data_IF_939986429967
#
_entry.id   IF_939986429967
#
_cell.length_a   1.000
_cell.length_b   1.000
_cell.length_c   1.000
_cell.angle_alpha   90.00
_cell.angle_beta   90.00
_cell.angle_gamma   90.00
#
_symmetry.space_group_name_H-M   'P 1'
#
loop_
_entity.id
_entity.type
_entity.pdbx_description
1 polymer ?
#
# COMPACT_ATOMS: atom_id res chain seq x y z
N UNK A 1 -62.94 -8.87 -10.55
CA UNK A 1 -62.25 -8.24 -11.22
C UNK A 1 -61.47 -9.00 -11.69
N UNK A 2 -60.80 -9.44 -12.27
CA UNK A 2 -59.58 -10.58 -12.77
C UNK A 2 -58.53 -9.96 -13.82
N UNK A 3 -57.05 -9.45 -13.33
CA UNK A 3 -56.39 -8.48 -14.15
C UNK A 3 -55.48 -9.85 -14.34
N UNK A 4 -55.47 -10.30 -15.46
CA UNK A 4 -54.45 -10.74 -16.50
C UNK A 4 -53.32 -10.26 -16.26
N UNK A 5 -52.04 -11.04 -15.73
CA UNK A 5 -50.60 -11.03 -15.75
C UNK A 5 -50.18 -11.64 -17.19
N UNK A 6 -49.67 -10.99 -17.66
CA UNK A 6 -49.02 -11.43 -19.22
C UNK A 6 -47.43 -11.72 -19.01
N UNK A 7 -47.15 -12.91 -19.43
CA UNK A 7 -45.91 -13.87 -19.24
C UNK A 7 -45.31 -13.08 -20.57
N UNK A 8 -44.45 -12.61 -20.68
CA UNK A 8 -43.49 -12.31 -21.75
C UNK A 8 -42.61 -13.59 -21.73
N UNK A 9 -43.11 -14.08 -23.62
CA UNK A 9 -41.90 -15.83 -23.62
C UNK A 9 -40.77 -14.80 -24.11
N UNK A 10 -39.55 -14.98 -23.93
CA UNK A 10 -38.47 -14.17 -24.55
C UNK A 10 -37.92 -15.40 -25.29
N UNK A 11 -38.26 -16.02 -26.70
CA UNK A 11 -37.92 -16.66 -27.26
C UNK A 11 -36.25 -16.60 -27.62
N UNK A 12 -35.69 -17.55 -26.71
CA UNK A 12 -34.29 -17.90 -27.16
C UNK A 12 -34.07 -18.08 -28.72
N UNK A 13 -33.52 -17.45 -29.65
CA UNK A 13 -33.08 -17.61 -31.02
C UNK A 13 -31.21 -18.39 -30.85
N UNK A 14 -31.58 -20.25 -30.63
CA UNK A 14 -30.48 -20.86 -31.06
C UNK A 14 -30.34 -20.82 -31.90
N UNK A 15 -28.87 -19.39 -32.50
CA UNK A 15 -28.14 -19.08 -33.46
C UNK A 15 -27.43 -20.85 -33.79
N UNK A 16 -27.73 -21.56 -34.93
CA UNK A 16 -27.01 -22.59 -35.21
C UNK A 16 -25.11 -22.12 -34.92
N UNK A 17 -24.33 -22.54 -34.59
CA UNK A 17 -23.01 -22.63 -34.89
C UNK A 17 -22.18 -23.06 -35.80
N UNK A 18 -22.71 -22.50 -37.25
CA UNK A 18 -21.77 -22.56 -38.33
C UNK A 18 -20.37 -22.64 -38.30
N UNK A 19 -20.21 -23.89 -37.87
CA UNK A 19 -18.08 -23.71 -37.52
C UNK A 19 -17.80 -23.01 -39.33
N UNK A 20 -18.04 -22.18 -39.10
CA UNK A 20 -16.90 -21.22 -40.47
C UNK A 20 -15.58 -21.16 -39.85
N UNK A 21 -14.72 -20.90 -41.29
CA UNK A 21 -13.26 -20.57 -40.42
C UNK A 21 -13.01 -19.13 -40.81
N UNK A 22 -13.60 -19.12 -39.69
CA UNK A 22 -13.96 -16.87 -39.49
C UNK A 22 -12.46 -16.15 -39.27
N UNK A 23 -12.39 -15.40 -39.87
CA UNK A 23 -11.10 -14.70 -39.66
C UNK A 23 -10.52 -14.38 -38.22
N UNK A 24 -9.04 -14.70 -38.10
CA UNK A 24 -8.95 -14.73 -36.70
C UNK A 24 -8.95 -12.96 -36.27
N UNK A 25 -9.23 -13.31 -34.67
CA UNK A 25 -10.12 -11.60 -34.25
C UNK A 25 -9.96 -11.87 -33.34
N UNK A 26 -9.76 -10.77 -32.05
CA UNK A 26 -9.62 -10.57 -31.16
C UNK A 26 -10.54 -9.03 -30.72
N UNK A 27 -11.04 -9.34 -29.67
CA UNK A 27 -11.72 -7.74 -29.11
C UNK A 27 -11.28 -6.88 -27.57
N UNK A 28 -11.18 -6.30 -27.19
CA UNK A 28 -11.18 -5.73 -25.92
C UNK A 28 -12.57 -5.35 -25.41
N UNK A 29 -12.81 -5.71 -24.10
CA UNK A 29 -14.48 -4.89 -23.62
C UNK A 29 -14.06 -3.64 -23.22
N UNK A 30 -12.82 -3.19 -23.24
CA UNK A 30 -12.56 -1.68 -22.55
C UNK A 30 -11.50 -1.04 -23.22
N UNK A 31 -11.68 0.03 -24.01
CA UNK A 31 -10.06 0.70 -25.05
C UNK A 31 -9.18 1.50 -23.31
N UNK A 32 -9.63 2.06 -22.67
CA UNK A 32 -9.32 2.41 -21.55
C UNK A 32 -9.70 1.70 -20.19
N UNK A 33 -8.74 2.01 -19.90
CA UNK A 33 -8.69 0.88 -18.06
C UNK A 33 -7.60 1.38 -16.97
N UNK A 34 -8.53 1.48 -15.66
CA UNK A 34 -7.28 2.24 -14.95
C UNK A 34 -7.19 0.94 -13.95
N UNK A 35 -5.71 1.10 -13.23
CA UNK A 35 -5.45 0.19 -12.26
C UNK A 35 -6.33 -0.15 -11.30
N UNK A 36 -6.97 -1.46 -10.79
CA UNK A 36 -7.18 -1.35 -9.29
C UNK A 36 -6.48 -2.34 -8.39
N UNK A 37 -6.58 -2.15 -7.30
CA UNK A 37 -4.98 -2.31 -6.65
C UNK A 37 -3.43 -1.97 -7.25
N UNK A 38 -2.99 -3.62 -7.45
CA UNK A 38 -1.67 -3.62 -8.10
C UNK A 38 -1.61 -3.58 -9.63
N UNK A 39 -2.63 -3.87 -10.23
CA UNK A 39 -2.63 -3.90 -11.63
C UNK A 39 -3.84 -3.33 -12.20
N UNK A 40 -3.64 -3.17 -13.54
CA UNK A 40 -4.86 -3.31 -14.64
C UNK A 40 -5.49 -4.61 -15.27
N UNK A 41 -6.43 -4.97 -15.30
CA UNK A 41 -6.98 -5.82 -15.75
C UNK A 41 -7.64 -5.52 -16.91
N UNK A 42 -7.27 -6.23 -18.46
CA UNK A 42 -7.94 -5.87 -19.20
C UNK A 42 -8.44 -7.39 -20.11
N UNK A 43 -9.99 -7.50 -20.28
CA UNK A 43 -10.81 -8.22 -20.85
C UNK A 43 -11.02 -8.39 -21.87
N UNK A 44 -11.12 -9.30 -22.70
CA UNK A 44 -11.96 -9.60 -24.12
C UNK A 44 -11.83 -10.96 -24.19
N UNK A 45 -12.17 -10.93 -25.85
CA UNK A 45 -12.80 -12.34 -26.19
C UNK A 45 -11.83 -12.43 -27.20
N UNK A 46 -11.98 -13.89 -28.11
CA UNK A 46 -10.87 -14.05 -29.11
C UNK A 46 -11.67 -15.52 -29.51
N UNK A 47 -11.68 -15.69 -30.80
CA UNK A 47 -11.79 -17.25 -31.27
C UNK A 47 -10.20 -18.19 -31.56
N UNK A 48 -9.38 -17.99 -31.20
CA UNK A 48 -8.33 -18.10 -31.07
C UNK A 48 -7.61 -18.61 -30.11
N UNK A 49 -7.30 -19.56 -29.50
CA UNK A 49 -6.35 -20.29 -28.31
C UNK A 49 -5.38 -19.40 -27.47
N UNK A 50 -4.70 -18.48 -28.34
CA UNK A 50 -3.62 -17.73 -27.83
C UNK A 50 -3.84 -16.19 -28.12
N UNK A 51 -3.89 -15.57 -27.41
CA UNK A 51 -3.61 -14.03 -27.73
C UNK A 51 -2.22 -13.71 -27.26
N UNK A 52 -1.59 -12.32 -28.41
CA UNK A 52 -0.27 -11.99 -28.10
C UNK A 52 -0.43 -10.13 -27.69
N UNK A 53 0.11 -9.86 -26.48
CA UNK A 53 0.71 -8.28 -26.70
C UNK A 53 1.36 -7.85 -26.37
N UNK A 54 1.44 -6.39 -26.45
CA UNK A 54 2.95 -5.66 -26.03
C UNK A 54 2.28 -4.53 -25.39
N UNK A 55 3.57 -3.90 -24.52
CA UNK A 55 3.09 -3.02 -23.56
C UNK A 55 4.42 -1.84 -23.53
N UNK A 56 3.57 -0.48 -24.52
CA UNK A 56 4.94 0.45 -25.01
C UNK A 56 5.71 -0.63 -25.80
N UNK A 57 5.36 -1.29 -26.58
CA UNK A 57 6.23 -1.23 -27.50
C UNK A 57 7.19 -2.41 -27.39
N UNK A 58 7.25 -2.78 -26.13
CA UNK A 58 8.19 -3.89 -25.70
C UNK A 58 8.00 -5.20 -26.16
N UNK A 59 8.37 -5.83 -25.85
CA UNK A 59 8.92 -7.89 -26.08
C UNK A 59 7.40 -8.31 -26.13
N UNK A 60 6.99 -8.95 -27.23
CA UNK A 60 5.90 -9.65 -27.98
C UNK A 60 5.64 -10.63 -25.95
N UNK A 61 4.40 -10.57 -25.56
CA UNK A 61 3.94 -11.20 -24.23
C UNK A 61 2.72 -12.29 -25.10
N UNK A 62 2.41 -13.68 -24.37
CA UNK A 62 1.21 -14.42 -24.91
C UNK A 62 0.57 -14.80 -23.15
N UNK A 63 -0.87 -14.97 -23.77
CA UNK A 63 -1.94 -15.43 -23.04
C UNK A 63 -2.71 -16.26 -23.83
N UNK A 64 -3.16 -17.34 -22.53
CA UNK A 64 -4.64 -18.30 -23.14
C UNK A 64 -5.86 -17.50 -23.17
N UNK A 65 -6.14 -18.16 -24.13
CA UNK A 65 -7.68 -17.82 -23.59
C UNK A 65 -8.66 -19.02 -23.61
N UNK A 66 -9.80 -18.79 -22.82
CA UNK A 66 -10.52 -19.93 -22.36
C UNK A 66 -12.47 -19.62 -22.39
N UNK A 67 -12.88 -20.43 -23.04
CA UNK A 67 -14.05 -20.29 -23.29
C UNK A 67 -14.16 -19.11 -24.63
N UNK A 68 -13.53 -19.08 -25.62
CA UNK A 68 -13.06 -17.54 -25.97
C UNK A 68 -12.85 -16.53 -25.26
N UNK A 69 -12.68 -16.68 -23.82
CA UNK A 69 -12.42 -15.34 -23.03
C UNK A 69 -10.55 -15.02 -22.87
N UNK A 70 -9.76 -13.85 -22.91
CA UNK A 70 -8.48 -14.21 -21.87
C UNK A 70 -8.81 -12.53 -20.86
N UNK A 71 -7.79 -12.90 -20.41
CA UNK A 71 -7.30 -11.61 -19.25
C UNK A 71 -6.15 -11.25 -19.31
N UNK A 72 -5.24 -9.81 -19.66
CA UNK A 72 -4.32 -9.58 -19.07
C UNK A 72 -4.06 -8.67 -17.69
N UNK A 73 -3.23 -8.92 -17.00
CA UNK A 73 -2.92 -8.15 -15.50
C UNK A 73 -1.98 -7.37 -16.40
N UNK A 74 -1.83 -6.16 -16.10
CA UNK A 74 -0.58 -4.88 -16.43
C UNK A 74 -0.05 -4.20 -15.01
N UNK A 75 0.50 -4.52 -14.40
CA UNK A 75 1.05 -4.09 -13.55
C UNK A 75 0.87 -2.59 -13.40
N UNK A 76 0.36 -1.82 -12.63
CA UNK A 76 0.22 -0.07 -12.41
C UNK A 76 1.86 0.42 -12.33
N UNK A 77 2.02 1.41 -13.28
CA UNK A 77 3.11 2.52 -13.37
C UNK A 77 2.87 3.85 -13.69
N UNK A 78 3.59 4.51 -13.00
CA UNK A 78 3.93 5.86 -12.67
C UNK A 78 3.34 6.61 -13.79
N UNK A 79 3.07 5.84 -15.12
CA UNK A 79 2.92 6.60 -16.37
C UNK A 79 1.93 5.86 -16.83
N UNK A 80 1.16 6.40 -18.21
CA UNK A 80 0.45 5.75 -18.96
C UNK A 80 0.84 4.80 -19.89
N UNK A 81 0.20 3.32 -19.81
CA UNK A 81 0.76 2.32 -21.04
C UNK A 81 -0.17 2.40 -21.84
N UNK A 82 0.53 1.99 -22.78
CA UNK A 82 -0.43 1.87 -24.43
C UNK A 82 -0.35 -0.02 -24.59
N UNK A 83 -1.22 -0.96 -24.25
CA UNK A 83 -1.14 -2.30 -24.63
C UNK A 83 -1.88 -2.63 -26.32
N UNK A 84 -1.03 -3.35 -27.06
CA UNK A 84 -1.38 -3.74 -27.51
C UNK A 84 -2.19 -5.09 -28.36
N UNK A 85 -2.96 -5.56 -28.26
CA UNK A 85 -3.54 -7.11 -27.96
C UNK A 85 -3.96 -7.30 -29.35
N UNK A 86 -3.47 -8.65 -29.88
CA UNK A 86 -3.68 -9.63 -31.72
C UNK A 86 -3.38 -10.72 -31.05
N UNK A 87 -3.99 -11.72 -32.29
CA UNK A 87 -3.99 -12.48 -32.58
C UNK A 87 -3.17 -12.86 -33.80
N UNK A 88 -2.72 -13.65 -34.19
CA UNK A 88 -1.67 -14.54 -35.27
C UNK A 88 -2.82 -14.30 -36.66
N UNK A 89 -2.52 -13.62 -37.60
CA UNK A 89 -3.22 -13.66 -38.77
C UNK A 89 -4.44 -12.98 -38.85
N UNK A 90 -4.94 -12.17 -37.90
CA UNK A 90 -5.79 -11.52 -37.71
C UNK A 90 -5.88 -10.25 -36.84
N UNK A 91 -6.84 -9.20 -36.26
CA UNK A 91 -6.76 -7.38 -35.94
C UNK A 91 -5.87 -7.50 -34.47
N UNK A 92 -5.75 -6.16 -34.38
CA UNK A 92 -5.07 -5.67 -33.06
C UNK A 92 -6.04 -4.88 -32.69
N UNK A 93 -6.31 -4.97 -31.60
CA UNK A 93 -6.69 -3.99 -30.76
C UNK A 93 -5.72 -3.37 -29.64
N UNK A 94 -6.13 -1.69 -29.26
CA UNK A 94 -5.60 -0.96 -28.51
C UNK A 94 -6.35 -0.59 -27.00
N UNK A 95 -5.54 -0.81 -26.01
CA UNK A 95 -5.91 -0.54 -24.82
C UNK A 95 -4.96 0.65 -23.90
N UNK A 96 -5.26 1.23 -23.97
CA UNK A 96 -4.61 2.45 -22.76
C UNK A 96 -4.92 2.20 -21.26
N UNK A 97 -4.01 1.95 -20.91
CA UNK A 97 -3.95 1.71 -19.38
C UNK A 97 -3.52 3.41 -18.49
N UNK A 98 -4.14 4.10 -17.23
CA UNK A 98 -4.11 4.74 -16.53
C UNK A 98 -2.71 4.98 -15.42
N UNK A 99 -2.36 6.11 -15.31
CA UNK A 99 -0.76 5.95 -14.60
C UNK A 99 -1.52 5.64 -12.76
N UNK A 100 -0.72 5.41 -11.98
CA UNK A 100 -0.87 5.97 -11.08
C UNK A 100 -0.01 6.22 -10.13
N UNK A 101 -0.40 6.71 -9.04
CA UNK A 101 1.00 7.54 -8.18
C UNK A 101 1.19 6.79 -7.24
N UNK A 102 2.82 6.91 -7.21
CA UNK A 102 4.11 6.27 -6.13
C UNK A 102 3.57 6.50 -4.79
N UNK A 103 3.40 5.33 -4.18
CA UNK A 103 3.31 5.26 -2.65
C UNK A 103 4.80 6.36 -2.01
N UNK A 104 5.90 5.17 -2.35
CA UNK A 104 6.69 5.92 -1.82
C UNK A 104 8.36 5.26 -2.26
N UNK A 105 9.82 5.38 -2.24
CA UNK A 105 10.73 3.94 -2.63
C UNK A 105 10.35 2.79 -1.86
N UNK A 106 10.74 1.72 -2.79
CA UNK A 106 10.97 0.81 -1.70
C UNK A 106 11.77 0.39 -0.61
N UNK A 107 12.52 1.27 -0.96
CA UNK A 107 13.72 1.33 0.33
C UNK A 107 13.11 1.97 1.41
N UNK A 108 12.43 3.13 1.94
CA UNK A 108 11.82 3.79 2.47
C UNK A 108 10.71 2.60 3.21
N UNK A 109 9.73 2.19 2.47
CA UNK A 109 9.39 0.80 2.50
C UNK A 109 9.63 0.03 3.83
N UNK A 110 10.99 -0.49 3.01
CA UNK A 110 11.33 -1.71 3.36
C UNK A 110 11.73 -1.41 4.89
N UNK A 111 12.54 -0.26 4.75
CA UNK A 111 13.12 -0.04 6.23
C UNK A 111 12.27 0.47 7.23
N UNK A 112 10.95 1.09 7.11
CA UNK A 112 10.02 1.44 8.05
C UNK A 112 9.07 0.34 8.46
N UNK A 113 8.61 -0.46 7.32
CA UNK A 113 8.45 -1.78 7.61
C UNK A 113 9.14 -2.54 8.92
N UNK A 114 10.57 -3.03 8.61
CA UNK A 114 11.60 -3.64 9.33
C UNK A 114 11.85 -3.59 10.61
N UNK A 115 11.64 -1.74 10.65
CA UNK A 115 11.86 -1.20 11.95
C UNK A 115 10.63 -1.48 13.02
N UNK A 116 8.84 -1.29 12.51
CA UNK A 116 8.18 -1.04 13.01
C UNK A 116 8.02 -2.93 13.18
N UNK A 117 8.53 -3.92 12.76
CA UNK A 117 8.41 -5.30 12.62
C UNK A 117 9.28 -5.53 14.01
N UNK A 118 10.37 -4.89 14.44
CA UNK A 118 11.49 -4.79 15.31
C UNK A 118 10.67 -4.02 16.66
N UNK A 119 10.64 -3.17 16.18
CA UNK A 119 9.43 -2.74 17.65
C UNK A 119 8.60 -3.13 18.07
N UNK A 120 7.50 -3.69 17.43
CA UNK A 120 6.54 -4.79 17.91
C UNK A 120 6.76 -5.80 18.23
N UNK A 121 8.41 -6.48 18.30
CA UNK A 121 9.06 -7.29 18.79
C UNK A 121 9.71 -6.85 20.40
N UNK A 122 9.53 -5.74 20.68
CA UNK A 122 9.72 -5.18 22.27
C UNK A 122 9.21 -5.58 23.21
N UNK A 123 9.45 -5.72 24.38
CA UNK A 123 8.31 -6.22 25.78
C UNK A 123 7.62 -4.47 25.57
N UNK A 124 6.73 -5.02 26.42
CA UNK A 124 5.34 -3.76 27.12
C UNK A 124 6.41 -2.50 27.16
N UNK A 125 7.00 -2.76 27.97
CA UNK A 125 7.95 -1.59 28.38
C UNK A 125 8.84 -0.83 27.95
N UNK A 126 9.22 -1.71 26.77
CA UNK A 126 10.65 -0.99 26.52
C UNK A 126 9.85 -0.66 24.72
N UNK A 127 8.52 -0.94 24.49
CA UNK A 127 7.45 -0.20 23.53
C UNK A 127 6.97 1.08 23.97
N UNK A 128 6.89 1.31 25.23
CA UNK A 128 6.55 2.42 26.00
C UNK A 128 7.63 2.97 26.09
N UNK A 129 8.81 2.95 26.80
CA UNK A 129 10.07 3.64 26.40
C UNK A 129 10.18 4.07 25.13
N UNK A 130 10.35 3.70 23.79
CA UNK A 130 10.45 3.89 22.73
C UNK A 130 9.60 5.03 22.53
N UNK A 131 7.96 4.98 22.68
CA UNK A 131 7.27 5.42 22.35
C UNK A 131 7.78 6.84 22.80
N UNK A 132 7.71 6.56 24.45
CA UNK A 132 7.78 8.00 24.72
C UNK A 132 9.39 8.87 24.18
N UNK A 133 10.45 8.32 23.78
CA UNK A 133 11.46 8.56 23.05
C UNK A 133 11.10 9.68 22.44
N UNK A 134 10.66 8.84 21.58
CA UNK A 134 10.03 9.47 19.89
C UNK A 134 8.92 11.11 19.93
N UNK A 135 8.44 10.80 20.90
CA UNK A 135 7.18 12.04 21.26
C UNK A 135 7.86 13.03 21.88
N UNK A 136 9.59 12.61 22.91
CA UNK A 136 9.89 14.13 23.31
C UNK A 136 10.87 14.25 22.91
N UNK A 137 11.45 13.22 21.40
CA UNK A 137 12.43 13.98 20.55
C UNK A 137 11.70 14.58 19.50
N UNK A 138 10.56 14.47 19.08
CA UNK A 138 9.43 15.44 18.67
C UNK A 138 9.47 16.84 18.66
N UNK A 139 8.84 16.73 20.41
CA UNK A 139 8.75 18.14 21.12
C UNK A 139 10.32 18.80 21.07
N UNK A 140 11.25 18.28 21.45
CA UNK A 140 12.18 18.91 21.43
C UNK A 140 12.69 19.55 20.14
N UNK A 141 12.50 18.87 18.83
CA UNK A 141 12.77 19.52 17.71
C UNK A 141 12.12 20.86 17.28
N UNK A 142 10.63 20.79 18.04
CA UNK A 142 9.39 21.83 17.82
C UNK A 142 10.21 22.77 18.14
N UNK A 143 10.53 22.91 19.96
CA UNK A 143 11.15 23.70 20.66
C UNK A 143 12.72 24.39 19.97
N UNK A 144 13.61 23.67 19.82
CA UNK A 144 14.59 24.03 18.92
C UNK A 144 14.27 24.64 18.14
N UNK A 145 13.42 24.41 16.82
CA UNK A 145 13.12 25.48 15.74
C UNK A 145 12.27 26.77 16.33
N UNK A 146 11.70 26.62 17.06
CA UNK A 146 10.88 27.87 17.80
C UNK A 146 11.79 28.67 18.51
N UNK A 147 12.80 28.21 19.32
CA UNK A 147 14.13 29.17 20.16
C UNK A 147 15.04 29.57 18.60
N UNK A 148 15.25 29.14 17.56
CA UNK A 148 16.23 29.54 16.42
C UNK A 148 15.22 30.60 15.55
N UNK A 149 13.89 30.33 15.65
CA UNK A 149 13.45 31.23 15.31
C UNK A 149 12.99 32.80 15.82
N UNK A 150 13.19 32.61 17.28
CA UNK A 150 13.19 33.72 17.92
C UNK A 150 14.90 34.85 18.00
N UNK A 151 15.33 33.76 18.32
CA UNK A 151 17.16 34.23 18.30
C UNK A 151 17.40 35.08 16.87
N UNK A 152 16.93 34.27 15.93
CA UNK A 152 17.27 35.23 14.58
C UNK A 152 15.94 36.99 14.41
N UNK A 153 14.69 36.82 14.89
CA UNK A 153 13.98 37.57 15.34
C UNK A 153 14.77 38.55 16.32
N UNK A 154 15.40 38.46 17.20
CA UNK A 154 15.89 38.78 18.06
C UNK A 154 17.25 39.81 18.21
N UNK A 155 17.84 39.34 16.84
CA UNK A 155 19.33 39.41 16.36
C UNK A 155 19.09 40.55 15.22
N UNK A 156 17.36 40.43 14.56
CA UNK A 156 17.39 41.52 13.75
C UNK A 156 17.18 42.65 14.07
N UNK A 157 16.16 42.55 16.09
CA UNK A 157 15.66 43.75 16.31
C UNK A 157 17.03 44.64 16.93
N UNK A 158 17.78 43.77 17.31
CA UNK A 158 19.33 44.49 18.02
C UNK A 158 19.99 45.18 16.87
N UNK A 159 20.20 44.41 15.88
CA UNK A 159 20.35 45.38 14.73
C UNK A 159 20.24 46.28 14.28
N UNK A 160 18.79 46.78 14.24
CA UNK A 160 17.86 48.00 14.43
C UNK A 160 18.08 48.92 15.29
N UNK A 161 19.16 48.79 16.26
CA UNK A 161 19.40 49.85 17.67
C UNK A 161 18.52 49.47 18.72
N UNK A 162 17.57 48.24 19.03
CA UNK A 162 16.93 47.60 20.40
C UNK A 162 17.53 46.61 21.17
N UNK A 163 18.10 47.20 22.15
CA UNK A 163 18.59 47.10 23.49
C UNK A 163 18.36 46.16 23.89
N UNK A 164 16.84 46.16 24.32
CA UNK A 164 15.81 45.33 24.98
C UNK A 164 16.00 43.83 24.41
N UNK A 165 16.63 44.13 23.26
CA UNK A 165 16.93 42.30 22.13
C UNK A 165 18.11 40.85 23.45
N UNK A 166 19.14 42.14 24.25
CA UNK A 166 20.00 41.33 24.44
C UNK A 166 19.47 40.01 25.93
N UNK A 167 18.22 40.82 26.25
CA UNK A 167 18.22 40.37 27.47
C UNK A 167 16.90 39.23 26.86
N UNK A 168 16.60 39.47 25.61
CA UNK A 168 15.82 38.12 25.38
C UNK A 168 17.04 36.68 24.67
N UNK A 169 17.78 37.71 24.07
CA UNK A 169 19.00 36.47 23.67
C UNK A 169 19.87 35.89 24.38
N UNK A 170 19.71 36.53 25.82
CA UNK A 170 20.40 35.92 27.29
C UNK A 170 19.55 34.93 27.70
N UNK A 171 18.25 34.89 27.58
CA UNK A 171 16.85 34.21 27.67
C UNK A 171 16.99 32.97 26.98
N UNK A 172 16.88 32.97 25.50
CA UNK A 172 17.02 32.45 24.30
C UNK A 172 18.25 31.61 24.33
N UNK A 173 19.39 31.99 24.73
CA UNK A 173 20.51 30.84 25.70
C UNK A 173 20.54 29.79 26.51
N UNK A 174 20.01 30.60 27.98
CA UNK A 174 19.37 30.09 28.73
C UNK A 174 18.75 28.25 28.04
N UNK A 175 17.65 28.64 27.42
CA UNK A 175 16.31 27.67 26.79
C UNK A 175 17.64 26.60 26.11
N UNK A 176 18.22 27.47 25.19
CA UNK A 176 19.18 26.41 24.36
C UNK A 176 20.21 25.81 25.30
N UNK A 177 20.77 25.59 26.47
CA UNK A 177 21.40 25.08 27.11
C UNK A 177 20.52 23.80 27.96
N UNK A 178 19.36 24.26 28.43
CA UNK A 178 18.22 23.17 28.53
C UNK A 178 18.09 22.14 27.65
N UNK A 179 17.66 23.12 26.21
CA UNK A 179 17.68 21.99 25.36
C UNK A 179 18.39 20.83 24.88
N UNK A 180 19.91 21.38 24.98
CA UNK A 180 21.09 20.49 25.04
C UNK A 180 21.09 18.91 26.01
N UNK A 181 20.64 19.50 27.29
CA UNK A 181 20.51 18.60 28.66
C UNK A 181 19.47 17.92 28.12
N UNK A 182 18.57 18.38 27.46
CA UNK A 182 17.48 17.51 27.30
C UNK A 182 17.76 16.33 26.42
N UNK A 183 18.33 17.00 25.29
CA UNK A 183 18.88 16.33 23.90
C UNK A 183 19.76 14.83 24.34
N UNK A 184 20.48 15.31 25.70
CA UNK A 184 21.40 14.27 26.17
C UNK A 184 21.28 13.23 26.87
N UNK A 185 19.53 13.38 27.74
CA UNK A 185 19.34 12.53 28.66
C UNK A 185 18.23 11.59 27.44
N UNK A 186 17.45 12.33 26.20
CA UNK A 186 16.90 11.00 25.30
C UNK A 186 18.04 10.52 25.04
N UNK A 187 19.36 10.71 24.22
CA UNK A 187 20.59 10.15 23.82
C UNK A 187 21.13 9.16 24.94
N UNK A 188 21.11 9.12 25.82
CA UNK A 188 21.23 8.20 27.01
C UNK A 188 20.17 7.29 27.28
N UNK A 189 18.88 7.24 27.04
CA UNK A 189 17.82 6.43 27.02
C UNK A 189 17.92 5.60 25.91
N UNK A 190 17.83 6.10 24.26
CA UNK A 190 18.45 5.53 23.09
C UNK A 190 19.52 4.25 23.65
N UNK A 191 20.23 4.65 23.97
CA UNK A 191 21.85 4.21 23.94
C UNK A 191 20.88 2.78 25.02
N UNK A 192 20.85 2.52 25.67
CA UNK A 192 19.83 1.89 26.97
C UNK A 192 18.73 0.90 26.53
N UNK A 193 18.46 1.28 25.12
CA UNK A 193 17.45 0.50 24.39
C UNK A 193 18.10 -0.12 23.16
N UNK A 194 19.44 0.13 23.20
CA UNK A 194 19.51 -0.44 21.89
C UNK A 194 19.96 -2.36 21.65
N UNK A 195 20.74 -2.79 23.48
CA UNK A 195 20.51 -4.03 23.58
C UNK A 195 19.23 -4.57 23.21
N UNK A 196 18.14 -3.77 23.70
CA UNK A 196 16.92 -4.67 23.84
C UNK A 196 16.10 -4.52 22.11
N UNK A 197 16.54 -3.60 21.37
CA UNK A 197 16.64 -3.34 19.77
C UNK A 197 17.14 -4.47 19.31
N UNK A 198 18.74 -4.40 19.10
CA UNK A 198 19.33 -5.46 18.43
C UNK A 198 18.35 -7.01 18.45
N UNK A 199 18.32 -7.48 20.04
CA UNK A 199 17.84 -8.91 20.33
C UNK A 199 16.16 -8.86 19.63
N UNK A 200 15.28 -8.08 19.48
CA UNK A 200 14.07 -7.93 19.05
C UNK A 200 14.32 -7.75 17.26
N UNK A 201 15.54 -7.27 16.79
CA UNK A 201 15.62 -7.46 15.41
C UNK A 201 16.11 -9.10 15.13
N UNK A 202 17.10 -9.63 15.89
CA UNK A 202 17.04 -10.98 15.65
C UNK A 202 16.15 -11.99 15.60
N UNK A 203 15.27 -11.76 16.80
CA UNK A 203 13.92 -12.54 17.01
C UNK A 203 12.74 -12.47 15.57
N UNK A 204 12.89 -11.64 15.00
CA UNK A 204 12.11 -10.96 13.32
C UNK A 204 12.71 -11.08 12.06
N UNK A 205 14.13 -11.81 12.23
CA UNK A 205 15.20 -12.10 11.16
C UNK A 205 14.50 -12.19 10.24
N UNK A 206 13.39 -13.47 10.65
CA UNK A 206 13.06 -14.35 9.28
C UNK A 206 11.62 -13.55 8.57
N UNK A 207 11.37 -12.69 9.38
CA UNK A 207 10.20 -11.73 8.68
C UNK A 207 10.17 -10.83 8.38
N UNK A 208 11.49 -10.30 7.95
CA UNK A 208 11.93 -8.87 7.53
C UNK A 208 11.31 -8.88 5.95
N UNK A 209 11.27 -7.83 5.40
CA UNK A 209 11.35 -7.76 3.97
C UNK A 209 12.77 -7.49 3.37
N UNK A 210 13.01 -7.96 1.88
CA UNK A 210 14.24 -8.37 1.52
C UNK A 210 14.81 -6.77 1.09
N UNK A 211 15.81 -6.80 1.14
CA UNK A 211 16.40 -5.04 0.67
C UNK A 211 15.95 -4.48 -0.29
N UNK A 212 15.99 -5.76 -1.12
CA UNK A 212 15.85 -5.21 -2.65
C UNK A 212 14.69 -6.14 -3.59
N UNK A 213 13.77 -5.29 -4.06
CA UNK A 213 12.56 -6.34 -5.18
C UNK A 213 12.43 -6.12 -6.27
N UNK A 214 12.64 -6.60 -7.16
CA UNK A 214 12.15 -7.30 -8.41
C UNK A 214 11.23 -5.99 -8.98
N UNK A 215 11.52 -5.68 -10.38
CA UNK A 215 10.62 -4.52 -11.06
C UNK A 215 9.20 -5.81 -11.10
N UNK A 216 7.74 -5.04 -11.45
CA UNK A 216 6.54 -5.87 -11.48
C UNK A 216 6.21 -5.91 -10.15
N UNK A 217 5.23 -6.93 -10.23
CA UNK A 217 4.19 -7.67 -9.56
C UNK A 217 4.76 -8.84 -8.63
N UNK A 218 5.19 -8.68 -7.51
CA UNK A 218 6.32 -10.21 -6.89
C UNK A 218 5.86 -10.30 -5.38
N UNK A 219 5.45 -11.63 -5.04
CA UNK A 219 5.57 -12.22 -3.83
C UNK A 219 7.14 -11.57 -2.67
N UNK A 220 7.19 -10.82 -2.29
CA UNK A 220 8.30 -10.72 -1.61
C UNK A 220 8.82 -11.18 0.15
N UNK A 221 7.48 -11.32 0.61
CA UNK A 221 7.95 -12.50 1.82
C UNK A 221 6.26 -13.63 1.95
N UNK A 222 6.53 -14.62 2.10
CA UNK A 222 6.09 -15.33 2.74
C UNK A 222 6.07 -16.11 4.31
N UNK A 223 4.98 -16.24 4.95
CA UNK A 223 5.20 -16.53 5.95
C UNK A 223 3.81 -17.74 6.66
N UNK A 224 3.85 -18.09 7.79
CA UNK A 224 3.01 -19.37 7.81
C UNK A 224 1.73 -18.89 7.94
N UNK A 225 1.21 -17.12 8.42
CA UNK A 225 0.34 -16.94 8.61
C UNK A 225 -0.10 -15.51 7.68
N UNK A 226 0.63 -15.03 6.73
CA UNK A 226 0.13 -13.88 5.80
C UNK A 226 1.42 -14.01 4.85
N UNK A 227 1.12 -13.13 3.45
CA UNK A 227 2.15 -13.44 2.30
C UNK A 227 1.88 -11.80 2.29
N UNK A 228 3.20 -11.02 1.65
CA UNK A 228 3.06 -9.84 1.26
C UNK A 228 3.63 -9.67 -0.27
N UNK A 229 3.16 -9.33 -0.79
CA UNK A 229 3.26 -9.04 -2.26
C UNK A 229 3.58 -7.37 -2.77
N UNK A 230 4.41 -7.17 -3.81
CA UNK A 230 4.34 -5.48 -4.05
C UNK A 230 4.32 -5.55 -5.57
N UNK A 231 4.20 -4.06 -6.35
CA UNK A 231 4.69 -3.76 -7.45
C UNK A 231 5.55 -3.17 -7.10
N UNK A 232 6.21 -2.62 -7.56
CA UNK A 232 8.05 -2.38 -7.76
C UNK A 232 8.28 -2.10 -9.20
N UNK A 233 7.84 -0.47 -9.56
CA UNK A 233 8.66 -0.05 -10.48
C UNK A 233 9.96 1.21 -10.79
N UNK A 234 11.10 0.70 -10.84
CA UNK A 234 12.58 1.44 -10.82
C UNK A 234 12.84 1.78 -9.35
N UNK A 235 12.46 0.80 -8.38
CA UNK A 235 12.77 1.12 -7.17
C UNK A 235 11.34 2.12 -6.60
N UNK A 236 10.51 2.21 -6.86
CA UNK A 236 8.73 2.90 -6.58
C UNK A 236 8.04 1.98 -6.20
N UNK A 237 7.57 1.75 -4.90
CA UNK A 237 6.30 1.17 -4.46
C UNK A 237 5.22 2.07 -4.64
N UNK A 238 4.37 0.99 -5.89
CA UNK A 238 3.72 1.65 -6.83
C UNK A 238 2.46 0.86 -5.95
N UNK A 239 2.20 -0.15 -4.98
CA UNK A 239 1.56 -0.69 -4.33
C UNK A 239 1.67 -2.22 -3.64
N UNK A 240 1.33 -2.29 -2.65
CA UNK A 240 1.66 -3.58 -1.73
C UNK A 240 -0.09 -4.13 -1.74
N UNK A 241 0.41 -5.73 -1.37
CA UNK A 241 -0.85 -6.51 -0.98
C UNK A 241 -0.52 -6.96 0.11
N UNK A 242 -0.91 -6.67 1.22
CA UNK A 242 -1.39 -8.03 2.54
C UNK A 242 -1.90 -8.92 2.19
N UNK A 243 -1.85 -10.75 2.35
CA UNK A 243 -2.70 -11.58 1.42
C UNK A 243 -2.79 -12.24 2.99
N UNK A 244 -3.86 -12.66 3.40
CA UNK A 244 -3.86 -13.12 4.91
C UNK A 244 -5.62 -14.25 4.78
N UNK A 245 -5.08 -15.73 4.84
CA UNK A 245 -6.12 -16.93 5.02
C UNK A 245 -7.02 -16.29 6.11
N UNK A 246 -8.53 -16.26 5.59
CA UNK A 246 -9.72 -16.11 6.05
C UNK A 246 -9.71 -16.89 8.12
N UNK A 247 -9.22 -18.03 7.63
CA UNK A 247 -8.94 -18.72 9.06
C UNK A 247 -8.25 -18.01 10.11
N UNK A 248 -7.43 -17.07 9.50
CA UNK A 248 -6.32 -16.51 10.51
C UNK A 248 -7.00 -15.68 11.77
N UNK A 249 -8.05 -15.02 11.02
CA UNK A 249 -9.33 -14.07 11.55
C UNK A 249 -10.33 -14.74 12.53
N UNK A 250 -10.25 -15.40 12.74
CA UNK A 250 -11.29 -16.74 13.58
C UNK A 250 -10.56 -17.15 14.92
N UNK A 251 -9.57 -16.95 14.78
CA UNK A 251 -8.62 -17.56 16.23
C UNK A 251 -8.08 -15.82 16.84
N UNK A 252 -8.37 -15.90 18.34
CA UNK A 252 -8.05 -14.57 18.65
C UNK A 252 -6.61 -14.11 18.97
N UNK A 253 -5.57 -15.91 18.88
CA UNK A 253 -4.08 -15.62 19.23
C UNK A 253 -3.79 -15.14 17.56
N UNK A 254 -4.27 -15.59 16.20
CA UNK A 254 -3.82 -15.32 14.93
C UNK A 254 -4.33 -13.61 14.31
N UNK A 255 -5.50 -13.63 15.17
CA UNK A 255 -6.28 -11.85 14.94
C UNK A 255 -5.46 -11.04 15.42
N UNK A 256 -4.88 -11.51 16.66
CA UNK A 256 -3.49 -10.59 17.04
C UNK A 256 -2.84 -10.33 16.02
N UNK A 257 -1.89 -11.58 15.31
CA UNK A 257 -0.59 -11.60 14.69
C UNK A 257 -1.37 -10.72 13.47
N UNK A 258 -1.98 -11.61 12.84
CA UNK A 258 -2.81 -10.38 11.73
C UNK A 258 -2.94 -8.77 11.67
N UNK A 259 -3.14 -8.50 13.57
CA UNK A 259 -3.59 -6.66 13.46
C UNK A 259 -2.58 -6.51 13.92
N UNK A 260 -1.41 -7.25 14.48
CA UNK A 260 0.25 -6.58 14.43
C UNK A 260 0.66 -6.43 13.00
N UNK A 261 0.98 -7.41 11.75
CA UNK A 261 1.12 -7.55 10.92
C UNK A 261 0.61 -6.54 10.11
N UNK A 262 -0.69 -6.20 9.90
CA UNK A 262 -1.40 -5.24 9.26
C UNK A 262 -1.10 -3.86 9.65
N UNK A 263 -0.85 -3.47 10.83
CA UNK A 263 -0.02 -2.24 11.60
C UNK A 263 1.40 -1.83 11.28
N UNK A 264 2.02 -3.16 10.99
CA UNK A 264 3.65 -3.35 10.94
C UNK A 264 3.17 -2.90 8.76
N UNK A 265 2.56 -3.29 8.42
CA UNK A 265 2.31 -2.50 6.48
C UNK A 265 1.60 -1.26 6.78
N UNK A 266 0.80 -0.58 7.56
CA UNK A 266 0.31 0.31 7.44
C UNK A 266 1.20 1.36 7.91
N UNK A 267 2.06 1.11 8.92
CA UNK A 267 3.36 1.87 9.45
C UNK A 267 4.18 2.20 8.41
N UNK A 268 4.23 0.90 7.86
CA UNK A 268 5.57 1.04 6.50
C UNK A 268 5.48 1.43 5.27
N UNK A 269 3.58 1.67 5.15
CA UNK A 269 3.50 2.63 3.86
C UNK A 269 3.19 4.08 4.48
N UNK A 270 3.49 4.49 5.67
CA UNK A 270 3.11 6.05 6.33
C UNK A 270 1.82 6.20 6.33
N UNK A 271 0.79 5.10 6.67
CA UNK A 271 -0.34 5.53 7.40
C UNK A 271 -0.36 5.56 9.12
N UNK A 272 -1.44 6.14 9.16
CA UNK A 272 -1.82 5.72 11.00
C UNK A 272 -2.32 4.74 11.35
N UNK A 273 -1.22 3.89 11.73
CA UNK A 273 -1.48 2.31 11.78
C UNK A 273 -2.86 2.60 12.85
N UNK A 274 -3.01 3.04 13.54
CA UNK A 274 -4.30 3.04 14.70
C UNK A 274 -5.84 3.57 13.74
N UNK A 275 -5.64 4.48 13.33
CA UNK A 275 -6.54 4.85 12.86
C UNK A 275 -6.90 3.73 11.72
N UNK A 276 -6.13 3.18 10.41
CA UNK A 276 -6.72 1.97 9.95
C UNK A 276 -7.24 0.79 10.45
N UNK A 277 -6.68 0.13 11.15
CA UNK A 277 -6.91 -1.06 12.28
C UNK A 277 -8.39 -0.38 12.98
N UNK A 278 -8.73 0.75 13.81
CA UNK A 278 -9.76 1.17 14.28
C UNK A 278 -11.02 1.06 12.89
N UNK A 279 -10.52 1.63 12.04
CA UNK A 279 -11.47 1.98 10.78
C UNK A 279 -12.00 0.19 10.03
N UNK A 280 -10.68 -0.32 10.04
CA UNK A 280 -11.10 -2.15 9.71
C UNK A 280 -11.92 -2.44 10.88
N UNK A 281 -11.43 -3.00 11.88
CA UNK A 281 -12.35 -3.28 13.20
C UNK A 281 -14.01 -2.76 13.03
N UNK A 282 -14.00 -1.65 13.00
CA UNK A 282 -15.30 -1.19 12.79
C UNK A 282 -16.18 -1.28 11.88
N UNK A 283 -15.43 -1.58 10.72
CA UNK A 283 -16.25 -1.92 9.10
C UNK A 283 -16.31 -3.24 9.01
N UNK A 284 -15.44 -4.43 9.71
CA UNK A 284 -16.01 -6.17 10.17
C UNK A 284 -16.88 -5.77 10.71
N UNK A 285 -17.17 -5.38 12.20
CA UNK A 285 -18.14 -5.34 12.82
C UNK A 285 -19.94 -4.65 12.28
N UNK A 286 -19.95 -4.26 11.28
CA UNK A 286 -21.35 -3.73 10.81
C UNK A 286 -21.69 -4.59 9.50
N UNK A 287 -20.80 -6.08 9.03
CA UNK A 287 -21.28 -7.10 8.38
C UNK A 287 -22.13 -7.84 8.87
N UNK A 288 -23.70 -7.13 9.23
CA UNK A 288 -24.59 -8.22 9.27
C UNK A 288 -25.60 -8.66 7.29
N UNK A 289 -24.50 -7.84 6.10
CA UNK A 289 -25.27 -8.30 5.15
C UNK A 289 -24.12 -8.75 3.92
N UNK A 290 -25.26 -9.63 3.05
CA UNK A 290 -24.57 -9.90 1.93
C UNK A 290 -23.67 -9.43 0.73
N UNK A 291 -23.15 -7.83 1.38
CA UNK A 291 -22.60 -6.99 0.31
C UNK A 291 -21.07 -7.29 0.39
N UNK A 292 -20.92 -7.46 -0.76
CA UNK A 292 -19.58 -7.88 -1.58
C UNK A 292 -19.06 -6.35 -1.62
N UNK A 293 -19.27 -5.08 -0.87
CA UNK A 293 -18.83 -4.05 -1.40
C UNK A 293 -17.39 -3.61 -0.47
N UNK A 294 -16.49 -3.47 -0.99
CA UNK A 294 -14.81 -3.32 -0.13
C UNK A 294 -15.20 -1.59 0.42
N UNK A 295 -14.72 -1.22 1.59
CA UNK A 295 -14.85 -0.61 1.92
C UNK A 295 -13.25 -0.02 2.40
N UNK A 296 -13.18 1.25 1.65
CA UNK A 296 -11.87 2.14 1.60
C UNK A 296 -11.81 2.64 2.89
N UNK A 297 -10.59 2.77 3.26
CA UNK A 297 -9.78 3.31 4.22
C UNK A 297 -8.77 3.83 3.94
N UNK A 298 -8.85 5.49 4.21
CA UNK A 298 -7.85 6.54 3.47
C UNK A 298 -7.21 7.10 5.15
N UNK A 299 -5.40 6.55 4.91
CA UNK A 299 -4.85 7.70 5.79
C UNK A 299 -3.44 8.17 5.37
N UNK A 300 -3.18 9.01 5.74
CA UNK A 300 -1.87 10.15 5.49
C UNK A 300 -1.69 10.19 3.26
N UNK A 301 -2.67 10.12 2.34
CA UNK A 301 -2.84 9.87 1.12
C UNK A 301 -2.59 8.67 0.89
N UNK A 302 -2.22 7.54 1.75
CA UNK A 302 -2.81 6.29 1.25
C UNK A 302 -3.80 5.68 1.34
N UNK A 303 -3.79 4.66 0.74
CA UNK A 303 -5.12 4.14 0.60
C UNK A 303 -5.72 2.36 0.92
N UNK A 304 -6.78 1.63 1.64
CA UNK A 304 -6.80 0.49 1.51
C UNK A 304 -7.95 0.06 1.01
N UNK A 305 -7.72 -0.73 0.28
CA UNK A 305 -8.74 -1.65 -0.49
C UNK A 305 -9.03 -3.26 -0.17
N UNK A 306 -10.04 -3.44 0.53
CA UNK A 306 -9.98 -4.81 0.65
C UNK A 306 -10.67 -5.77 -0.25
N UNK A 307 -10.32 -7.06 -0.48
CA UNK A 307 -10.82 -7.59 -1.62
C UNK A 307 -10.83 -9.14 -0.26
N UNK A 308 -12.42 -9.67 -0.78
CA UNK A 308 -12.26 -11.12 -0.43
C UNK A 308 -12.70 -12.46 -1.46
N UNK A 309 -11.79 -13.54 -1.13
CA UNK A 309 -12.27 -14.88 -1.51
C UNK A 309 -13.18 -15.70 -0.69
N UNK A 310 -13.08 -17.17 -0.63
CA UNK A 310 -14.06 -17.85 0.33
C UNK A 310 -13.07 -17.97 1.35
N UNK A 311 -11.67 -18.37 1.10
CA UNK A 311 -10.64 -18.69 2.09
C UNK A 311 -9.40 -17.42 2.20
N UNK A 312 -9.51 -16.25 1.53
CA UNK A 312 -8.55 -15.29 1.86
C UNK A 312 -8.99 -13.68 1.70
N UNK A 313 -8.49 -13.16 2.76
CA UNK A 313 -8.54 -11.81 2.25
C UNK A 313 -7.67 -10.85 1.79
N UNK A 314 -7.39 -10.18 0.95
CA UNK A 314 -7.21 -9.26 0.41
C UNK A 314 -6.60 -8.05 0.96
N UNK A 315 -5.44 -6.93 1.36
CA UNK A 315 -5.93 -6.01 1.43
C UNK A 315 -4.55 -5.15 0.39
N UNK A 316 -5.25 -4.29 -0.60
CA UNK A 316 -4.60 -3.66 -1.20
C UNK A 316 -4.31 -2.12 -0.45
N UNK A 317 -2.82 -2.00 -0.88
CA UNK A 317 -2.47 -0.34 -0.84
C UNK A 317 -2.28 0.56 -1.65
N UNK A 318 -2.38 1.37 -1.96
CA UNK A 318 -2.23 1.93 -3.05
C UNK A 318 -2.28 3.82 -3.10
N UNK A 319 -1.90 4.24 -3.96
CA UNK A 319 -2.05 5.59 -3.81
C UNK A 319 -2.93 6.44 -5.10
#
# INVERSE_FOLDING_TARGET
>A
MTKKVGVLLSAVLLGLALAGCGKASVSVQDHSVAPSGMAAVIKGKTNQGTVRYTINGGSTKTTKSQSEGYSLTIPAKPYKQTVKVSVKNGNTETVTVAKRKTIMTYTKFQTAYNQTLAGEALSKSNQTKATNLQDQAAALKKQSASIQAQVKTAKAKLAKGDTSATATLQDLATKGEALKTQAAKLKATQASLAPALKKAQASVKNDTLPATAKNGIHTIKTTKHYKVRTNVYNGKLMGATLIVPISALKNDTQAKKFAMTFSVLATGVGANAKHVLKTFSNNSNKKNSSQTTTETIHSNGVTFSLGYSTSTLYIYVTK
#
